data_IF_994363873555
#
_entry.id   IF_994363873555
#
_cell.length_a   1.000
_cell.length_b   1.000
_cell.length_c   1.000
_cell.angle_alpha   90.00
_cell.angle_beta   90.00
_cell.angle_gamma   90.00
#
_symmetry.space_group_name_H-M   'P 1'
#
loop_
_entity.id
_entity.type
_entity.pdbx_description
1 polymer ?
#
# COMPACT_ATOMS: atom_id res chain seq x y z
N UNK A 1 -94.06 -3.93 -90.05
CA UNK A 1 -93.54 -3.17 -91.28
C UNK A 1 -93.46 -1.64 -90.51
N UNK A 2 -94.46 -0.75 -90.13
CA UNK A 2 -94.63 0.62 -90.25
C UNK A 2 -93.69 0.61 -88.75
N UNK A 3 -94.08 0.56 -87.57
CA UNK A 3 -93.23 0.36 -86.20
C UNK A 3 -92.04 0.05 -86.44
N UNK A 4 -91.56 -1.12 -87.01
CA UNK A 4 -89.92 -1.18 -87.17
C UNK A 4 -89.55 -0.12 -87.93
N UNK A 5 -90.20 0.28 -88.74
CA UNK A 5 -89.10 1.59 -89.75
C UNK A 5 -89.00 2.89 -88.59
N UNK A 6 -90.41 3.36 -87.69
CA UNK A 6 -89.93 3.99 -86.43
C UNK A 6 -89.29 3.90 -85.84
N UNK A 7 -89.18 2.94 -85.10
CA UNK A 7 -88.15 2.49 -84.05
C UNK A 7 -86.65 2.64 -84.89
N UNK A 8 -86.71 2.09 -85.98
CA UNK A 8 -84.82 1.91 -86.80
C UNK A 8 -84.67 3.55 -86.96
N UNK A 9 -85.49 4.58 -87.38
CA UNK A 9 -85.17 5.58 -87.39
C UNK A 9 -85.26 6.17 -86.13
N UNK A 10 -85.60 6.29 -84.76
CA UNK A 10 -85.35 6.77 -83.96
C UNK A 10 -83.81 5.79 -83.70
N UNK A 11 -83.34 4.81 -83.48
CA UNK A 11 -82.39 3.83 -82.96
C UNK A 11 -81.31 4.17 -83.69
N UNK A 12 -81.52 4.37 -85.17
CA UNK A 12 -80.24 4.96 -86.36
C UNK A 12 -79.57 5.98 -86.35
N UNK A 13 -79.47 6.47 -85.09
CA UNK A 13 -78.58 7.60 -84.83
C UNK A 13 -77.63 8.19 -83.63
N UNK A 14 -76.94 6.59 -83.23
CA UNK A 14 -76.59 6.19 -81.58
C UNK A 14 -75.58 7.65 -80.94
N UNK A 15 -75.64 8.51 -81.54
CA UNK A 15 -75.42 10.57 -81.56
C UNK A 15 -76.26 10.77 -81.08
N UNK A 16 -77.29 10.54 -81.24
CA UNK A 16 -78.61 11.46 -80.81
C UNK A 16 -80.09 10.37 -80.39
N UNK A 17 -79.83 9.48 -80.69
CA UNK A 17 -81.22 8.37 -80.06
C UNK A 17 -81.17 8.92 -78.50
N UNK A 18 -80.61 9.40 -77.63
CA UNK A 18 -80.60 10.04 -76.64
C UNK A 18 -81.40 11.34 -76.50
N UNK A 19 -81.05 12.21 -77.31
CA UNK A 19 -81.77 13.39 -77.08
C UNK A 19 -83.16 13.14 -77.85
N UNK A 20 -83.14 12.28 -78.62
CA UNK A 20 -84.79 12.10 -79.16
C UNK A 20 -85.59 11.29 -78.59
N UNK A 21 -85.09 9.85 -77.84
CA UNK A 21 -85.84 9.23 -76.64
C UNK A 21 -85.80 10.32 -75.42
N UNK A 22 -85.01 11.59 -75.25
CA UNK A 22 -85.27 12.48 -73.95
C UNK A 22 -86.49 13.38 -74.80
N UNK A 23 -86.59 13.70 -75.92
CA UNK A 23 -87.40 14.70 -76.44
C UNK A 23 -89.18 13.93 -75.98
N UNK A 24 -89.31 12.45 -76.82
CA UNK A 24 -90.33 12.26 -76.56
C UNK A 24 -91.04 11.58 -75.49
N UNK A 25 -90.32 11.31 -74.33
CA UNK A 25 -90.23 11.31 -73.07
C UNK A 25 -91.34 12.25 -71.99
N UNK A 26 -90.59 13.66 -72.49
CA UNK A 26 -91.36 14.59 -72.25
C UNK A 26 -92.74 15.05 -72.96
N UNK A 27 -93.12 14.65 -74.38
CA UNK A 27 -94.12 14.47 -75.11
C UNK A 27 -95.03 13.48 -74.58
N UNK A 28 -94.70 12.41 -74.10
CA UNK A 28 -95.50 11.34 -73.06
C UNK A 28 -95.94 11.93 -71.77
N UNK A 29 -95.07 12.96 -71.17
CA UNK A 29 -95.26 13.31 -69.69
C UNK A 29 -96.18 14.37 -70.04
N UNK A 30 -95.83 15.49 -70.44
CA UNK A 30 -96.98 16.73 -70.88
C UNK A 30 -98.10 16.43 -71.82
N UNK A 31 -98.01 15.20 -72.60
CA UNK A 31 -98.97 15.26 -73.66
C UNK A 31 -98.63 16.13 -74.93
N UNK A 32 -98.11 17.17 -74.62
CA UNK A 32 -97.87 18.04 -75.77
C UNK A 32 -96.67 18.73 -75.76
N UNK A 33 -95.72 19.25 -76.31
CA UNK A 33 -94.64 20.40 -76.33
C UNK A 33 -94.92 21.23 -77.38
N UNK A 34 -94.05 22.27 -77.00
CA UNK A 34 -93.79 23.48 -77.95
C UNK A 34 -92.87 23.34 -79.42
N UNK A 35 -93.47 23.68 -80.43
CA UNK A 35 -92.54 22.64 -81.72
C UNK A 35 -91.41 24.32 -81.95
N UNK A 36 -90.35 23.73 -81.70
CA UNK A 36 -89.28 24.92 -82.18
C UNK A 36 -88.67 24.25 -83.01
N UNK A 37 -88.86 23.43 -84.32
CA UNK A 37 -88.39 23.52 -85.08
C UNK A 37 -87.16 23.46 -85.09
N UNK A 38 -86.08 21.96 -83.59
CA UNK A 38 -84.86 22.16 -83.77
C UNK A 38 -84.62 20.88 -84.32
N UNK A 39 -83.62 20.66 -85.28
CA UNK A 39 -83.08 19.50 -86.14
C UNK A 39 -83.27 17.94 -85.19
N UNK A 40 -83.87 18.23 -83.46
CA UNK A 40 -83.87 16.86 -83.18
C UNK A 40 -85.43 16.67 -82.95
N UNK A 41 -86.23 17.76 -83.09
CA UNK A 41 -87.49 17.98 -83.45
C UNK A 41 -88.27 17.76 -84.60
N UNK A 42 -87.43 18.04 -85.98
CA UNK A 42 -87.60 17.80 -86.99
C UNK A 42 -87.04 16.39 -87.40
N UNK A 43 -86.24 15.51 -86.87
CA UNK A 43 -86.15 14.35 -86.94
C UNK A 43 -87.12 13.55 -85.94
N UNK A 44 -87.50 13.64 -85.18
CA UNK A 44 -88.49 13.17 -84.37
C UNK A 44 -90.00 13.25 -85.27
N UNK A 45 -90.31 14.45 -85.77
CA UNK A 45 -91.42 14.36 -86.87
C UNK A 45 -91.02 13.47 -87.94
N UNK A 46 -90.08 13.31 -88.70
CA UNK A 46 -89.47 12.75 -89.92
C UNK A 46 -89.69 11.03 -89.24
N UNK A 47 -89.07 10.46 -88.03
CA UNK A 47 -89.56 9.40 -87.20
C UNK A 47 -90.89 8.83 -88.13
N UNK A 48 -92.16 9.76 -88.13
CA UNK A 48 -93.47 9.25 -87.83
C UNK A 48 -94.23 9.31 -86.71
N UNK A 49 -93.67 9.14 -85.88
CA UNK A 49 -93.89 9.56 -84.11
C UNK A 49 -94.46 10.27 -83.72
N UNK A 50 -93.97 11.69 -83.96
CA UNK A 50 -94.92 12.73 -83.30
C UNK A 50 -95.41 13.41 -84.81
N UNK A 51 -96.32 14.27 -84.25
CA UNK A 51 -96.51 15.32 -85.41
C UNK A 51 -97.00 16.77 -84.87
N UNK A 52 -96.77 17.78 -85.93
CA UNK A 52 -96.79 19.06 -85.60
C UNK A 52 -98.31 19.71 -86.11
N UNK A 53 -98.82 19.93 -84.70
CA UNK A 53 -100.36 20.43 -84.92
C UNK A 53 -100.76 21.97 -84.15
N UNK A 54 -101.35 23.03 -84.92
CA UNK A 54 -101.33 24.08 -84.33
C UNK A 54 -100.09 24.67 -83.42
N UNK A 55 -98.95 24.29 -84.00
CA UNK A 55 -97.91 24.81 -83.33
C UNK A 55 -96.99 24.40 -82.12
N UNK A 56 -97.84 22.99 -81.89
CA UNK A 56 -97.52 21.78 -80.54
C UNK A 56 -97.15 20.40 -81.26
N UNK A 57 -96.00 19.60 -80.72
CA UNK A 57 -95.83 18.44 -80.94
C UNK A 57 -96.44 17.13 -79.79
N UNK A 58 -97.31 16.70 -80.84
CA UNK A 58 -97.92 15.33 -79.72
C UNK A 58 -97.67 14.11 -80.46
N UNK A 59 -98.28 13.02 -79.61
CA UNK A 59 -97.73 11.64 -81.04
C UNK A 59 -98.96 11.71 -81.65
N UNK A 60 -98.82 11.11 -83.05
CA UNK A 60 -99.07 11.44 -84.40
C UNK A 60 -100.52 10.29 -83.97
N UNK A 61 -100.20 8.73 -83.71
CA UNK A 61 -101.57 8.04 -83.53
C UNK A 61 -101.18 6.98 -81.89
N UNK A 62 -102.29 6.75 -81.17
CA UNK A 62 -102.55 6.27 -80.00
C UNK A 62 -101.88 4.70 -79.73
N UNK A 63 -101.63 4.19 -81.18
CA UNK A 63 -101.09 2.76 -81.30
C UNK A 63 -99.81 3.13 -81.10
N UNK A 64 -98.97 3.93 -81.48
CA UNK A 64 -97.58 4.39 -81.55
C UNK A 64 -97.09 4.50 -80.00
N UNK A 65 -98.27 5.64 -79.40
CA UNK A 65 -98.16 5.10 -77.98
C UNK A 65 -98.16 4.71 -77.40
N UNK A 66 -98.93 3.65 -77.64
CA UNK A 66 -98.78 2.13 -76.45
C UNK A 66 -98.09 1.72 -76.99
N UNK A 67 -97.25 1.71 -78.08
CA UNK A 67 -96.13 0.41 -78.57
C UNK A 67 -94.84 1.01 -77.68
N UNK A 68 -94.48 2.77 -78.05
CA UNK A 68 -93.51 3.51 -77.77
C UNK A 68 -93.84 4.65 -76.72
N UNK A 69 -94.53 3.45 -75.03
CA UNK A 69 -95.06 3.56 -73.99
C UNK A 69 -93.42 4.44 -73.65
N UNK A 70 -93.92 4.70 -72.19
CA UNK A 70 -92.96 5.48 -70.95
C UNK A 70 -91.73 4.59 -70.46
N UNK A 71 -92.20 3.28 -70.51
CA UNK A 71 -91.32 1.87 -70.31
C UNK A 71 -90.80 1.78 -70.91
N UNK A 72 -91.05 1.34 -72.49
CA UNK A 72 -90.09 1.60 -73.41
C UNK A 72 -88.83 2.43 -73.66
N UNK A 73 -89.23 3.93 -73.77
CA UNK A 73 -88.79 4.81 -73.06
C UNK A 73 -87.58 4.43 -72.23
N UNK A 74 -87.88 4.65 -71.24
CA UNK A 74 -87.21 4.23 -69.65
C UNK A 74 -86.13 2.91 -70.22
N UNK A 75 -86.12 1.94 -70.63
CA UNK A 75 -85.88 0.61 -70.99
C UNK A 75 -84.45 0.89 -71.97
N UNK A 76 -84.86 1.21 -73.15
CA UNK A 76 -84.21 1.63 -74.04
C UNK A 76 -82.76 2.82 -73.58
N UNK A 77 -83.36 3.90 -73.03
CA UNK A 77 -82.77 5.21 -72.40
C UNK A 77 -81.39 4.09 -71.50
N UNK A 78 -81.90 3.05 -70.23
CA UNK A 78 -81.39 2.73 -69.35
C UNK A 78 -79.88 1.59 -70.55
N UNK A 79 -80.48 1.21 -71.46
CA UNK A 79 -79.75 0.17 -72.36
C UNK A 79 -78.30 1.06 -73.05
N UNK A 80 -78.65 2.42 -73.31
CA UNK A 80 -77.78 3.04 -74.34
C UNK A 80 -76.74 3.54 -73.27
N UNK A 81 -77.20 4.32 -71.99
CA UNK A 81 -76.33 4.61 -71.09
C UNK A 81 -75.66 4.23 -69.96
N UNK A 82 -74.15 4.04 -69.73
CA UNK A 82 -73.39 3.53 -69.14
C UNK A 82 -74.03 3.69 -67.19
N UNK A 83 -74.64 5.30 -67.66
CA UNK A 83 -74.94 5.53 -65.69
C UNK A 83 -76.57 5.56 -66.17
N UNK A 84 -77.41 4.50 -67.22
CA UNK A 84 -79.01 4.60 -67.13
C UNK A 84 -79.74 4.51 -65.83
N UNK A 85 -79.20 3.53 -64.88
CA UNK A 85 -79.66 3.21 -63.69
C UNK A 85 -79.56 4.22 -62.37
N UNK A 86 -78.10 4.86 -62.63
CA UNK A 86 -77.78 5.91 -61.62
C UNK A 86 -78.78 7.31 -61.62
N UNK A 87 -79.06 7.64 -62.87
CA UNK A 87 -79.56 9.17 -63.06
C UNK A 87 -81.13 8.53 -63.28
N UNK A 88 -81.65 7.20 -63.28
CA UNK A 88 -83.02 7.03 -63.34
C UNK A 88 -83.44 7.00 -61.59
N UNK A 89 -82.21 6.98 -61.23
CA UNK A 89 -82.43 6.78 -59.09
C UNK A 89 -82.51 8.24 -58.69
N UNK A 90 -81.61 8.80 -59.49
CA UNK A 90 -81.18 10.42 -58.74
C UNK A 90 -82.74 11.44 -59.37
N UNK A 91 -83.36 11.18 -60.81
CA UNK A 91 -84.75 11.76 -61.03
C UNK A 91 -85.53 11.64 -60.34
N UNK A 92 -85.88 10.16 -59.70
CA UNK A 92 -86.67 9.69 -58.65
C UNK A 92 -86.53 10.13 -57.44
N UNK A 93 -85.44 10.72 -57.02
CA UNK A 93 -84.71 11.63 -55.82
C UNK A 93 -85.09 12.94 -55.97
N UNK A 94 -86.18 13.18 -56.90
CA UNK A 94 -86.30 14.73 -57.52
C UNK A 94 -84.74 15.85 -57.46
N UNK A 95 -83.67 14.87 -57.90
CA UNK A 95 -82.39 15.13 -58.18
C UNK A 95 -81.54 15.69 -56.95
N UNK A 96 -82.16 15.09 -55.58
CA UNK A 96 -81.42 15.97 -54.26
C UNK A 96 -80.36 14.65 -53.78
N UNK A 97 -80.05 13.16 -54.33
CA UNK A 97 -79.88 12.12 -53.28
C UNK A 97 -78.49 12.45 -53.92
N UNK A 98 -77.10 13.16 -53.74
CA UNK A 98 -76.25 12.79 -53.73
C UNK A 98 -75.05 11.09 -54.49
N UNK A 99 -76.06 10.49 -53.09
CA UNK A 99 -75.35 8.67 -53.09
C UNK A 99 -75.35 8.28 -54.17
N UNK A 100 -76.21 8.90 -55.30
CA UNK A 100 -76.69 8.22 -56.71
C UNK A 100 -76.13 8.80 -57.81
N UNK A 101 -75.03 10.01 -57.44
CA UNK A 101 -74.16 10.65 -58.82
C UNK A 101 -72.98 9.67 -58.90
N UNK A 102 -72.77 9.58 -60.44
CA UNK A 102 -71.69 9.11 -60.54
C UNK A 102 -70.04 9.36 -59.79
N UNK A 103 -69.39 8.44 -59.35
CA UNK A 103 -68.19 9.10 -58.80
C UNK A 103 -66.53 7.90 -59.47
N UNK A 104 -65.96 8.54 -59.76
CA UNK A 104 -64.20 7.56 -59.93
C UNK A 104 -64.76 7.42 -61.31
N UNK A 105 -64.22 6.00 -61.20
CA UNK A 105 -64.01 5.23 -62.57
C UNK A 105 -65.49 5.61 -63.79
N UNK A 106 -66.64 4.98 -63.17
CA UNK A 106 -67.97 5.36 -62.87
C UNK A 106 -68.39 6.47 -63.85
N UNK A 107 -67.72 7.93 -63.50
CA UNK A 107 -67.95 9.12 -64.17
C UNK A 107 -67.04 9.51 -65.47
N UNK A 108 -66.10 8.61 -65.14
CA UNK A 108 -64.54 8.96 -66.56
C UNK A 108 -65.61 8.30 -67.33
N UNK A 109 -65.91 6.93 -67.61
CA UNK A 109 -66.41 5.90 -68.39
C UNK A 109 -67.75 7.12 -68.73
N UNK A 110 -68.74 7.66 -67.56
CA UNK A 110 -70.14 8.08 -68.20
C UNK A 110 -69.38 9.02 -69.07
N UNK A 111 -68.70 10.15 -69.20
CA UNK A 111 -68.21 11.17 -69.44
C UNK A 111 -67.35 11.42 -70.85
N UNK A 112 -66.91 10.19 -71.03
CA UNK A 112 -66.02 9.40 -72.33
C UNK A 112 -67.69 8.50 -73.29
N UNK A 113 -68.38 8.19 -72.55
CA UNK A 113 -69.37 7.74 -73.55
C UNK A 113 -70.58 9.23 -73.80
N UNK A 114 -70.53 10.43 -73.13
CA UNK A 114 -70.97 11.19 -73.35
C UNK A 114 -70.51 12.19 -74.35
N UNK A 115 -69.07 12.16 -74.47
CA UNK A 115 -68.50 13.29 -75.37
C UNK A 115 -68.99 13.44 -76.66
N UNK A 116 -69.31 12.43 -77.80
CA UNK A 116 -69.29 12.19 -79.22
C UNK A 116 -71.28 12.46 -78.65
N UNK A 117 -72.23 12.05 -77.84
CA UNK A 117 -73.13 11.92 -77.73
C UNK A 117 -73.89 13.44 -77.66
N UNK A 118 -75.28 13.84 -78.09
CA UNK A 118 -75.69 14.93 -77.72
C UNK A 118 -77.22 14.06 -76.98
N UNK A 119 -77.07 14.23 -75.44
CA UNK A 119 -77.42 14.28 -74.43
C UNK A 119 -79.12 15.07 -74.24
N UNK A 120 -79.69 14.93 -73.40
CA UNK A 120 -80.94 15.71 -72.35
C UNK A 120 -80.18 16.96 -71.59
N UNK A 121 -81.14 17.86 -71.43
CA UNK A 121 -80.68 18.65 -70.19
C UNK A 121 -80.47 17.81 -69.01
N UNK A 122 -81.40 17.07 -69.10
CA UNK A 122 -81.12 16.33 -67.72
C UNK A 122 -79.71 15.42 -67.25
N UNK A 123 -79.25 14.60 -68.54
CA UNK A 123 -78.34 13.95 -69.10
C UNK A 123 -77.53 14.68 -68.39
N UNK A 124 -77.23 16.29 -69.08
CA UNK A 124 -75.77 17.11 -68.71
C UNK A 124 -75.84 17.31 -67.09
N UNK A 125 -77.34 17.79 -66.65
CA UNK A 125 -77.53 18.35 -65.19
C UNK A 125 -76.89 17.17 -64.42
N UNK A 126 -77.25 15.70 -64.52
CA UNK A 126 -76.79 14.65 -63.50
C UNK A 126 -75.15 14.54 -63.99
N UNK A 127 -74.69 14.56 -65.01
CA UNK A 127 -73.10 14.89 -65.16
C UNK A 127 -72.19 15.68 -64.79
N UNK A 128 -72.89 17.10 -64.68
CA UNK A 128 -72.34 18.21 -64.34
C UNK A 128 -72.37 18.26 -62.55
N UNK A 129 -73.41 17.87 -62.00
CA UNK A 129 -73.31 17.58 -60.61
C UNK A 129 -72.67 16.17 -60.44
N UNK A 130 -72.55 15.13 -60.72
CA UNK A 130 -71.10 13.85 -60.82
C UNK A 130 -70.14 14.80 -60.76
N UNK A 131 -69.73 15.64 -61.90
CA UNK A 131 -67.86 16.27 -61.70
C UNK A 131 -68.22 17.68 -60.35
N UNK A 132 -69.35 17.95 -59.96
CA UNK A 132 -68.70 19.20 -59.06
C UNK A 132 -68.76 18.67 -57.85
N UNK A 133 -69.82 17.14 -57.61
CA UNK A 133 -69.28 16.42 -56.40
C UNK A 133 -67.80 15.43 -56.43
N UNK A 134 -67.57 15.19 -57.52
CA UNK A 134 -66.20 14.76 -57.41
C UNK A 134 -64.99 15.89 -57.10
N UNK A 135 -64.93 17.08 -57.62
CA UNK A 135 -64.26 18.14 -57.34
C UNK A 135 -64.30 18.37 -56.21
N UNK A 136 -65.60 18.52 -55.24
CA UNK A 136 -65.46 18.73 -53.96
C UNK A 136 -65.14 17.80 -52.95
N UNK A 137 -65.24 16.42 -53.51
CA UNK A 137 -64.28 15.57 -52.92
C UNK A 137 -62.79 15.48 -52.77
N UNK A 138 -62.56 15.43 -53.77
CA UNK A 138 -61.12 16.12 -54.25
C UNK A 138 -60.43 17.83 -53.61
N UNK A 139 -61.07 18.32 -53.66
CA UNK A 139 -61.05 19.74 -52.38
C UNK A 139 -61.23 19.27 -51.24
N UNK A 140 -61.77 18.62 -50.38
CA UNK A 140 -61.84 18.21 -49.46
C UNK A 140 -61.04 17.12 -48.73
N UNK A 141 -60.42 16.08 -49.58
CA UNK A 141 -59.13 15.26 -49.49
C UNK A 141 -57.88 16.16 -49.15
N UNK A 142 -57.78 16.94 -50.41
CA UNK A 142 -56.39 18.20 -50.45
C UNK A 142 -56.70 18.86 -49.09
N UNK A 143 -57.85 20.01 -48.73
CA UNK A 143 -57.85 20.40 -47.57
C UNK A 143 -57.38 19.65 -46.20
N UNK A 144 -58.00 18.28 -46.20
CA UNK A 144 -57.66 17.25 -45.05
C UNK A 144 -56.35 17.08 -44.94
N UNK A 145 -55.52 16.79 -46.15
CA UNK A 145 -54.07 16.51 -46.53
C UNK A 145 -53.14 17.66 -46.04
N UNK A 146 -53.30 18.68 -46.38
CA UNK A 146 -52.95 19.83 -46.34
C UNK A 146 -52.26 20.20 -44.83
N UNK A 147 -53.83 19.85 -43.94
CA UNK A 147 -53.69 20.16 -42.46
C UNK A 147 -53.42 18.71 -42.24
N UNK A 148 -53.48 17.96 -42.65
CA UNK A 148 -52.33 16.82 -41.63
C UNK A 148 -51.29 16.77 -41.67
N UNK A 149 -50.51 17.42 -43.17
CA UNK A 149 -49.08 18.07 -43.06
C UNK A 149 -48.71 19.13 -42.39
N UNK A 150 -49.71 19.96 -42.03
CA UNK A 150 -49.45 21.05 -40.87
C UNK A 150 -49.07 20.73 -39.76
N UNK A 151 -50.13 19.87 -39.18
CA UNK A 151 -50.38 19.40 -37.82
C UNK A 151 -48.77 18.44 -37.77
N UNK A 152 -48.31 17.63 -38.90
CA UNK A 152 -46.92 16.71 -38.35
C UNK A 152 -45.82 17.96 -38.63
N UNK A 153 -45.73 18.96 -39.43
CA UNK A 153 -44.69 19.65 -39.03
C UNK A 153 -44.67 20.28 -37.99
N UNK A 154 -45.82 21.19 -37.33
CA UNK A 154 -46.23 21.28 -35.80
C UNK A 154 -45.56 20.83 -34.68
N UNK A 155 -46.18 19.64 -35.19
CA UNK A 155 -45.60 18.46 -34.22
C UNK A 155 -43.92 17.99 -34.19
N UNK A 156 -43.47 18.44 -35.24
CA UNK A 156 -42.19 17.55 -35.61
C UNK A 156 -40.91 19.19 -35.23
N UNK A 157 -41.67 20.39 -34.95
CA UNK A 157 -41.36 21.61 -34.76
C UNK A 157 -41.46 21.44 -32.99
N UNK A 158 -42.21 21.19 -32.42
CA UNK A 158 -42.47 21.02 -31.19
C UNK A 158 -41.25 19.71 -30.55
N UNK A 159 -41.38 18.61 -31.11
CA UNK A 159 -40.51 17.96 -30.87
C UNK A 159 -38.85 18.06 -30.61
N UNK A 160 -38.28 19.17 -31.47
CA UNK A 160 -37.32 19.07 -32.08
C UNK A 160 -36.95 20.49 -30.91
N UNK A 161 -38.17 21.93 -30.55
CA UNK A 161 -37.45 22.47 -29.52
C UNK A 161 -37.60 21.73 -28.22
N UNK A 162 -38.46 21.04 -27.60
CA UNK A 162 -38.45 19.93 -26.67
C UNK A 162 -36.63 19.16 -26.70
N UNK A 163 -36.70 18.47 -27.42
CA UNK A 163 -34.71 17.77 -27.67
C UNK A 163 -34.42 18.64 -27.48
N UNK A 164 -34.74 20.04 -27.89
CA UNK A 164 -33.37 21.45 -27.72
C UNK A 164 -33.34 21.80 -26.37
N UNK A 165 -34.38 22.14 -25.41
CA UNK A 165 -34.38 22.00 -24.18
C UNK A 165 -33.75 21.16 -23.72
N UNK A 166 -34.21 19.53 -23.83
CA UNK A 166 -33.47 18.92 -22.91
C UNK A 166 -32.17 18.88 -22.56
N UNK A 167 -31.49 18.41 -24.45
CA UNK A 167 -30.07 18.94 -24.31
C UNK A 167 -29.50 20.19 -23.77
N UNK A 168 -30.11 21.03 -23.42
CA UNK A 168 -29.64 22.24 -23.16
C UNK A 168 -29.57 21.85 -21.28
N UNK A 169 -30.54 21.65 -20.86
CA UNK A 169 -30.93 21.13 -19.14
C UNK A 169 -29.60 20.34 -19.43
N UNK A 170 -29.49 18.95 -19.37
CA UNK A 170 -28.47 18.07 -19.90
C UNK A 170 -27.16 18.85 -19.57
N UNK A 171 -27.08 19.75 -21.02
CA UNK A 171 -25.74 19.86 -20.50
C UNK A 171 -25.33 20.59 -19.47
N UNK A 172 -26.38 21.52 -19.25
CA UNK A 172 -25.97 22.42 -17.51
C UNK A 172 -26.19 21.80 -16.50
N UNK A 173 -26.67 20.65 -16.33
CA UNK A 173 -26.36 19.49 -15.29
C UNK A 173 -25.26 18.95 -15.54
N UNK A 174 -24.19 19.08 -16.59
CA UNK A 174 -23.47 18.35 -16.59
C UNK A 174 -22.45 19.39 -16.35
N UNK A 175 -22.21 20.32 -16.53
CA UNK A 175 -21.40 21.68 -16.63
C UNK A 175 -21.00 22.01 -14.67
N UNK A 176 -22.34 22.14 -14.28
CA UNK A 176 -22.15 21.99 -12.56
C UNK A 176 -21.62 20.50 -11.98
N UNK A 177 -22.32 19.55 -12.59
CA UNK A 177 -21.22 17.91 -11.86
C UNK A 177 -20.00 18.21 -12.10
N UNK A 178 -19.05 18.82 -13.16
CA UNK A 178 -17.86 18.91 -13.50
C UNK A 178 -17.35 20.05 -12.41
N UNK A 179 -18.14 21.39 -12.24
CA UNK A 179 -17.57 22.14 -11.26
C UNK A 179 -17.59 21.41 -10.29
N UNK A 180 -18.72 20.79 -9.38
CA UNK A 180 -18.77 20.13 -8.08
C UNK A 180 -17.31 19.27 -8.25
N UNK A 181 -17.06 18.01 -8.93
CA UNK A 181 -16.16 17.68 -9.37
C UNK A 181 -14.95 17.82 -9.17
N UNK A 182 -14.55 19.68 -10.22
CA UNK A 182 -13.43 20.24 -9.80
C UNK A 182 -13.19 20.65 -8.41
N UNK A 183 -13.98 21.54 -7.50
CA UNK A 183 -14.12 22.02 -6.46
C UNK A 183 -13.95 20.52 -5.20
N UNK A 184 -14.16 19.46 -5.18
CA UNK A 184 -13.96 18.26 -4.26
C UNK A 184 -12.69 18.01 -4.65
N UNK A 185 -12.16 17.78 -6.06
CA UNK A 185 -10.70 17.62 -6.17
C UNK A 185 -9.96 18.58 -5.57
N UNK A 186 -9.94 19.37 -5.57
CA UNK A 186 -9.61 20.89 -4.63
C UNK A 186 -9.52 20.92 -3.62
N UNK A 187 -10.25 20.56 -3.04
CA UNK A 187 -10.03 20.49 -1.46
C UNK A 187 -9.35 19.49 -0.92
N UNK A 188 -9.22 18.59 -1.93
CA UNK A 188 -8.77 16.79 -1.42
C UNK A 188 -7.13 17.53 -1.52
N UNK A 189 -6.81 18.04 -2.70
CA UNK A 189 -5.51 18.13 -3.60
C UNK A 189 -4.86 19.61 -1.94
N UNK A 190 -5.69 20.45 -1.68
CA UNK A 190 -5.61 21.23 -0.84
C UNK A 190 -5.21 21.13 0.62
N UNK A 191 -5.71 20.13 1.34
CA UNK A 191 -5.84 19.28 2.55
C UNK A 191 -4.10 18.67 2.33
N UNK A 192 -3.76 17.73 1.24
CA UNK A 192 -2.97 17.14 1.02
C UNK A 192 -1.55 18.16 1.26
N UNK A 193 -1.44 19.16 0.22
CA UNK A 193 -0.42 20.13 0.78
C UNK A 193 -0.60 20.95 1.84
N UNK A 194 -1.53 20.97 2.88
CA UNK A 194 -1.34 21.18 4.16
C UNK A 194 -0.47 20.60 5.00
N UNK A 195 -0.66 18.77 4.72
CA UNK A 195 -0.25 17.89 5.28
C UNK A 195 1.03 17.96 4.90
N UNK A 196 1.35 18.61 3.86
CA UNK A 196 3.09 18.01 3.42
C UNK A 196 4.07 19.29 4.08
N UNK A 197 3.07 20.81 4.39
CA UNK A 197 4.08 21.62 4.96
C UNK A 197 3.59 21.20 6.83
N UNK A 198 2.90 20.99 7.16
CA UNK A 198 3.16 20.19 8.61
C UNK A 198 4.04 19.39 8.62
N UNK A 199 4.18 18.34 7.87
CA UNK A 199 4.99 17.30 7.73
C UNK A 199 6.50 18.15 7.97
N UNK A 200 7.00 18.96 6.51
CA UNK A 200 8.09 19.73 6.52
C UNK A 200 8.49 20.74 7.70
N UNK A 201 7.59 21.25 8.73
CA UNK A 201 7.34 22.21 9.35
C UNK A 201 8.07 21.02 10.97
N UNK A 202 7.59 20.19 11.02
CA UNK A 202 8.19 18.69 11.77
C UNK A 202 9.50 18.58 11.56
N UNK A 203 9.56 18.57 10.78
CA UNK A 203 11.33 18.33 10.25
C UNK A 203 12.28 19.04 10.35
N UNK A 204 11.86 20.45 10.20
CA UNK A 204 12.86 21.59 10.10
C UNK A 204 13.26 22.17 11.87
N UNK A 205 11.82 21.50 12.61
CA UNK A 205 11.68 21.81 14.54
C UNK A 205 12.44 20.59 14.84
N UNK A 206 13.13 19.20 14.28
CA UNK A 206 13.82 18.15 14.61
C UNK A 206 15.27 18.36 14.49
N UNK A 207 14.99 19.11 13.27
CA UNK A 207 16.73 19.15 12.93
C UNK A 207 17.33 20.17 13.97
N UNK A 208 16.33 21.18 14.02
CA UNK A 208 16.81 22.45 14.98
C UNK A 208 17.18 22.07 16.47
N UNK A 209 16.44 21.13 16.73
CA UNK A 209 16.30 20.20 18.09
C UNK A 209 17.63 19.22 18.12
N UNK A 210 17.75 18.28 17.23
CA UNK A 210 19.24 17.96 16.81
C UNK A 210 20.45 18.62 17.18
N UNK A 211 19.76 19.52 16.29
CA UNK A 211 21.58 21.33 16.50
C UNK A 211 21.80 21.40 17.53
N UNK A 212 21.00 21.69 18.69
CA UNK A 212 20.63 22.03 19.84
C UNK A 212 21.10 21.40 20.99
N UNK A 213 20.87 19.63 20.63
CA UNK A 213 21.11 18.55 21.22
C UNK A 213 23.15 18.25 21.07
N UNK A 214 23.42 18.47 19.58
CA UNK A 214 24.49 18.76 19.46
C UNK A 214 25.23 19.66 19.96
N UNK A 215 25.04 20.49 19.82
CA UNK A 215 25.87 22.06 20.70
C UNK A 215 25.73 21.58 22.51
N UNK A 216 25.28 21.12 22.67
CA UNK A 216 25.36 20.57 23.92
C UNK A 216 25.94 19.36 24.69
N UNK A 217 26.08 18.74 23.73
CA UNK A 217 27.17 17.61 23.89
C UNK A 217 28.59 17.73 23.61
N UNK A 218 28.85 18.83 22.38
CA UNK A 218 30.34 19.78 22.18
C UNK A 218 30.67 20.00 23.52
N UNK A 219 29.49 21.46 24.08
CA UNK A 219 29.59 21.88 25.06
C UNK A 219 30.29 20.97 26.55
N UNK A 220 29.29 19.77 26.76
CA UNK A 220 30.06 18.90 27.74
C UNK A 220 31.15 18.43 27.46
N UNK A 221 31.37 17.96 25.83
CA UNK A 221 33.01 17.25 25.96
C UNK A 221 33.56 18.58 25.93
N UNK A 222 33.64 20.09 25.92
CA UNK A 222 34.78 20.81 26.18
C UNK A 222 35.26 20.71 27.16
N UNK A 223 33.80 20.76 28.27
CA UNK A 223 33.85 21.00 29.78
C UNK A 223 34.61 19.98 30.43
N UNK A 224 34.33 18.35 30.01
CA UNK A 224 35.48 17.54 30.33
C UNK A 224 37.04 17.37 30.01
N UNK A 225 36.93 18.01 29.18
CA UNK A 225 38.57 18.36 28.30
C UNK A 225 39.41 19.21 29.19
N UNK A 226 38.80 20.65 29.57
CA UNK A 226 38.92 21.84 30.83
C UNK A 226 39.21 20.73 32.22
N UNK A 227 38.11 19.77 32.58
CA UNK A 227 38.36 19.55 33.54
C UNK A 227 39.53 18.50 33.94
N UNK A 228 39.70 17.55 32.81
CA UNK A 228 40.79 16.65 31.97
C UNK A 228 42.47 17.60 32.24
N UNK A 229 42.29 18.44 31.97
CA UNK A 229 43.75 19.86 31.96
C UNK A 229 43.90 20.51 33.23
N UNK A 230 43.05 20.35 34.13
CA UNK A 230 42.70 21.34 35.66
C UNK A 230 43.61 19.83 36.51
N UNK A 231 42.55 18.73 36.09
CA UNK A 231 42.76 17.57 36.66
C UNK A 231 44.69 17.38 36.89
N UNK A 232 45.33 17.42 35.58
CA UNK A 232 46.62 16.98 35.27
C UNK A 232 47.36 18.80 35.89
N UNK A 233 46.86 19.40 35.83
CA UNK A 233 47.79 20.88 36.97
C UNK A 233 47.95 20.47 38.14
N UNK A 234 46.58 20.15 38.94
CA UNK A 234 46.31 19.41 40.44
C UNK A 234 47.48 18.48 40.46
N UNK A 235 47.10 17.62 39.92
CA UNK A 235 48.46 16.20 39.81
C UNK A 235 49.86 16.95 40.21
N UNK A 236 50.11 17.61 38.70
CA UNK A 236 51.40 18.46 38.89
C UNK A 236 52.08 19.44 39.95
N UNK A 237 50.48 20.03 40.70
CA UNK A 237 50.92 20.87 41.67
C UNK A 237 51.50 19.94 42.99
N UNK A 238 50.40 18.51 43.08
CA UNK A 238 50.61 17.89 44.17
C UNK A 238 51.90 17.28 44.07
N UNK A 239 52.37 17.03 42.90
CA UNK A 239 54.15 16.04 43.13
C UNK A 239 55.25 17.53 43.19
N UNK A 240 55.20 18.08 42.89
CA UNK A 240 55.80 19.29 43.18
C UNK A 240 55.74 19.86 44.99
N UNK A 241 54.60 19.77 45.32
CA UNK A 241 54.56 19.61 46.80
C UNK A 241 55.17 18.77 47.46
N UNK A 242 55.13 17.35 46.69
CA UNK A 242 55.40 16.45 47.55
C UNK A 242 56.89 16.70 47.41
N UNK A 243 57.50 16.82 46.37
CA UNK A 243 58.98 16.80 46.02
C UNK A 243 59.78 17.68 47.31
N UNK A 244 59.01 19.15 47.35
CA UNK A 244 59.61 20.20 48.56
C UNK A 244 59.31 19.26 49.57
N UNK A 245 58.00 18.91 50.13
CA UNK A 245 58.14 17.91 51.07
C UNK A 245 59.34 17.08 51.46
N UNK A 246 59.73 16.48 50.72
CA UNK A 246 60.39 15.34 50.60
C UNK A 246 62.58 16.06 50.82
N UNK A 247 62.63 17.11 50.33
CA UNK A 247 63.76 18.30 50.16
C UNK A 247 63.55 18.57 51.60
N UNK A 248 62.43 19.11 52.42
CA UNK A 248 62.53 19.78 53.63
C UNK A 248 63.02 18.37 54.78
N UNK A 249 62.18 17.07 54.56
CA UNK A 249 62.87 15.96 55.09
C UNK A 249 63.77 15.45 55.16
N UNK A 250 64.77 15.88 53.73
CA UNK A 250 66.01 15.55 54.11
C UNK A 250 67.11 16.29 54.51
N UNK A 251 66.74 17.75 54.46
CA UNK A 251 67.04 19.16 55.12
C UNK A 251 67.07 18.72 57.13
N UNK A 252 66.00 18.05 57.33
CA UNK A 252 65.55 17.51 58.43
C UNK A 252 67.18 16.55 59.06
N UNK A 253 66.88 15.42 57.81
CA UNK A 253 67.80 14.30 58.04
C UNK A 253 69.09 14.04 58.33
N UNK A 254 69.65 15.44 58.03
CA UNK A 254 71.20 15.97 58.03
C UNK A 254 71.61 16.32 59.61
N UNK A 255 70.41 16.53 60.35
CA UNK A 255 70.84 17.27 61.55
C UNK A 255 70.65 15.96 62.54
N UNK A 256 69.53 14.79 61.89
CA UNK A 256 69.40 13.64 62.78
C UNK A 256 70.11 12.72 62.65
N UNK A 257 71.17 12.42 61.75
CA UNK A 257 72.76 11.81 61.69
C UNK A 257 73.35 12.02 62.89
N UNK A 258 73.99 13.61 63.14
CA UNK A 258 74.90 13.43 64.05
C UNK A 258 74.53 13.20 65.08
N UNK A 259 73.31 12.92 65.51
CA UNK A 259 72.57 12.61 67.03
C UNK A 259 72.33 11.04 66.89
N UNK A 260 72.09 10.07 65.95
CA UNK A 260 71.91 8.90 65.53
C UNK A 260 73.43 8.31 65.90
N UNK A 261 74.54 8.85 65.45
CA UNK A 261 75.80 8.46 65.77
C UNK A 261 76.39 8.40 66.95
N UNK A 262 75.65 9.41 67.79
CA UNK A 262 76.11 9.41 69.32
C UNK A 262 74.98 8.21 69.98
N UNK A 263 74.31 7.82 70.14
CA UNK A 263 72.90 6.96 70.23
C UNK A 263 73.91 5.52 70.11
N UNK A 264 74.13 5.23 68.69
CA UNK A 264 74.70 3.83 68.26
C UNK A 264 75.43 3.54 69.06
N UNK A 265 76.86 4.44 69.36
CA UNK A 265 77.67 4.34 70.38
C UNK A 265 77.14 3.58 71.80
N UNK A 266 75.97 4.44 72.48
CA UNK A 266 75.24 3.85 73.10
C UNK A 266 74.52 2.74 73.49
N UNK A 267 73.69 2.29 72.29
CA UNK A 267 72.98 1.02 72.08
C UNK A 267 74.09 -0.30 72.35
N UNK A 268 75.58 0.19 71.50
CA UNK A 268 76.53 -1.05 71.50
C UNK A 268 76.40 -1.95 73.17
N UNK A 269 76.47 -0.78 73.78
CA UNK A 269 77.05 -1.19 75.22
C UNK A 269 75.70 -2.22 76.06
N UNK A 270 74.44 -1.89 75.52
CA UNK A 270 73.14 -2.62 75.87
C UNK A 270 72.88 -3.73 75.13
N UNK A 271 72.77 -3.84 73.86
CA UNK A 271 72.56 -4.81 73.50
C UNK A 271 73.50 -6.25 73.60
N UNK A 272 74.59 -6.10 74.06
CA UNK A 272 75.71 -7.12 74.48
C UNK A 272 75.11 -8.13 76.11
N UNK A 273 74.35 -7.53 76.71
CA UNK A 273 73.83 -8.11 77.74
C UNK A 273 72.71 -8.67 78.25
N UNK A 274 71.68 -8.60 76.92
CA UNK A 274 70.50 -9.85 77.45
C UNK A 274 70.18 -11.12 76.22
N UNK A 275 70.88 -11.62 77.05
CA UNK A 275 70.16 -13.50 76.46
C UNK A 275 69.46 -13.92 77.48
N UNK A 276 67.99 -13.85 77.04
CA UNK A 276 67.52 -14.12 78.18
C UNK A 276 67.25 -15.64 78.51
N UNK A 277 66.30 -16.62 78.95
CA UNK A 277 66.77 -17.74 79.42
C UNK A 277 65.79 -18.02 78.44
N UNK A 278 65.94 -19.61 77.67
CA UNK A 278 64.71 -20.30 77.61
C UNK A 278 64.35 -21.02 78.17
N UNK A 279 63.26 -21.96 78.49
CA UNK A 279 62.54 -22.17 79.65
C UNK A 279 61.24 -23.12 79.52
N UNK A 280 60.85 -23.86 80.19
CA UNK A 280 59.46 -24.87 80.02
C UNK A 280 58.17 -23.73 79.36
N UNK A 281 58.03 -24.27 78.47
CA UNK A 281 56.50 -23.57 77.81
C UNK A 281 57.25 -22.67 76.72
N UNK A 282 58.31 -22.04 76.24
CA UNK A 282 58.57 -21.55 75.32
C UNK A 282 58.62 -22.15 74.09
N UNK A 283 58.22 -21.58 72.54
CA UNK A 283 57.70 -21.56 72.01
C UNK A 283 58.37 -20.79 70.71
N UNK A 284 59.07 -21.20 69.64
CA UNK A 284 59.25 -20.51 68.60
C UNK A 284 61.36 -21.09 67.75
N UNK A 285 61.36 -20.33 66.62
CA UNK A 285 62.57 -20.21 66.16
C UNK A 285 64.06 -20.46 66.94
N UNK A 286 64.04 -20.17 68.23
CA UNK A 286 65.21 -19.94 69.01
C UNK A 286 65.21 -21.74 69.64
N UNK A 287 63.56 -21.69 70.19
CA UNK A 287 63.81 -23.27 70.28
C UNK A 287 64.42 -23.94 69.93
N UNK A 288 63.39 -24.11 68.24
CA UNK A 288 63.87 -24.80 67.52
C UNK A 288 65.18 -24.88 67.23
N UNK A 289 66.03 -24.12 66.91
CA UNK A 289 67.55 -23.87 67.12
C UNK A 289 67.92 -24.26 68.29
N UNK A 290 67.54 -24.46 69.87
CA UNK A 290 68.31 -25.23 70.47
C UNK A 290 68.59 -26.72 70.78
N UNK A 291 66.70 -27.06 70.26
CA UNK A 291 66.76 -28.49 70.21
C UNK A 291 68.02 -28.70 69.21
N UNK A 292 67.38 -28.57 67.78
CA UNK A 292 68.88 -28.41 66.94
C UNK A 292 70.17 -28.54 67.27
N UNK A 293 70.73 -27.96 68.43
CA UNK A 293 71.89 -27.92 68.74
C UNK A 293 72.25 -29.09 69.94
N UNK A 294 71.19 -29.54 71.01
CA UNK A 294 71.02 -30.59 71.69
C UNK A 294 70.96 -31.58 70.96
N UNK A 295 70.64 -32.01 69.82
CA UNK A 295 70.42 -32.69 68.84
C UNK A 295 71.77 -33.13 68.10
N UNK A 296 72.66 -32.36 67.54
CA UNK A 296 73.73 -32.05 66.89
C UNK A 296 74.70 -32.42 68.33
N UNK A 297 74.59 -32.14 69.27
CA UNK A 297 75.12 -32.62 70.34
C UNK A 297 75.23 -34.12 71.12
N UNK A 298 74.12 -34.62 70.63
CA UNK A 298 73.27 -35.75 71.13
C UNK A 298 73.06 -36.50 72.07
N UNK A 299 72.66 -35.20 72.84
CA UNK A 299 71.65 -34.90 74.07
C UNK A 299 70.02 -35.20 73.64
N UNK A 300 69.54 -34.78 72.58
CA UNK A 300 67.98 -34.59 72.25
C UNK A 300 68.15 -35.66 70.99
N UNK A 301 67.15 -36.51 71.51
CA UNK A 301 66.90 -37.84 70.19
C UNK A 301 65.67 -37.25 69.81
N UNK A 302 64.60 -36.61 70.54
CA UNK A 302 62.82 -36.46 69.49
C UNK A 302 63.47 -35.22 68.80
N UNK A 303 61.92 -35.30 68.05
CA UNK A 303 61.72 -34.21 66.70
C UNK A 303 62.07 -32.80 67.55
N UNK A 304 62.60 -32.12 66.24
CA UNK A 304 62.90 -30.56 66.91
C UNK A 304 61.34 -30.10 66.23
N UNK A 305 60.78 -29.39 66.98
CA UNK A 305 59.17 -28.93 67.04
C UNK A 305 59.22 -27.27 67.18
N UNK A 306 60.38 -26.94 67.76
CA UNK A 306 60.52 -25.88 68.50
C UNK A 306 59.73 -25.47 69.46
N UNK A 307 59.42 -26.37 70.10
CA UNK A 307 58.70 -25.96 71.66
C UNK A 307 59.65 -26.65 72.54
N UNK A 308 59.39 -25.84 73.70
CA UNK A 308 60.57 -26.04 75.19
C UNK A 308 59.66 -27.04 75.89
N UNK A 309 59.57 -28.31 75.63
CA UNK A 309 59.00 -29.08 76.62
C UNK A 309 59.22 -30.01 77.60
N UNK A 310 59.12 -31.09 78.07
CA UNK A 310 59.68 -31.52 79.48
C UNK A 310 60.75 -32.90 78.70
N UNK A 311 60.67 -33.25 77.29
CA UNK A 311 61.50 -33.69 76.51
C UNK A 311 62.92 -32.94 76.29
N UNK A 312 62.61 -31.41 75.91
CA UNK A 312 63.95 -30.22 75.79
C UNK A 312 64.37 -30.06 77.06
N UNK A 313 63.44 -29.64 78.19
CA UNK A 313 63.96 -29.62 79.09
C UNK A 313 64.62 -31.01 79.97
N UNK A 314 64.60 -32.31 79.55
CA UNK A 314 65.48 -33.54 80.17
C UNK A 314 66.45 -33.05 79.79
N UNK A 315 66.85 -32.99 78.07
CA UNK A 315 68.00 -32.64 77.26
C UNK A 315 69.17 -31.64 77.56
N UNK A 316 68.18 -30.83 78.26
CA UNK A 316 68.92 -29.22 78.75
C UNK A 316 69.79 -29.66 79.87
N UNK A 317 68.87 -30.23 81.19
CA UNK A 317 69.36 -30.79 82.05
C UNK A 317 70.55 -31.90 82.35
N UNK A 318 70.36 -33.26 80.96
CA UNK A 318 71.70 -33.78 80.62
C UNK A 318 73.07 -33.12 80.07
N UNK A 319 72.37 -32.24 78.99
CA UNK A 319 73.84 -31.25 78.57
C UNK A 319 74.22 -30.63 79.97
N UNK A 320 73.55 -30.04 80.48
CA UNK A 320 74.13 -29.12 81.70
C UNK A 320 74.97 -29.76 82.88
N UNK A 321 74.28 -30.98 83.24
CA UNK A 321 74.73 -32.34 84.14
C UNK A 321 76.57 -32.70 83.16
N UNK A 322 76.74 -32.94 81.96
CA UNK A 322 77.64 -33.13 81.12
C UNK A 322 78.57 -32.42 81.25
N UNK A 323 78.11 -31.39 81.23
CA UNK A 323 78.75 -29.81 80.99
C UNK A 323 79.43 -28.99 82.22
N UNK A 324 79.04 -29.73 83.47
CA UNK A 324 79.50 -29.08 84.85
C UNK A 324 78.52 -28.31 85.24
N UNK A 325 77.65 -27.61 84.67
CA UNK A 325 76.44 -26.54 84.78
C UNK A 325 75.43 -27.33 86.07
N UNK A 326 74.77 -26.41 86.81
CA UNK A 326 73.62 -26.57 87.52
C UNK A 326 72.58 -26.73 86.56
N UNK A 327 72.17 -27.89 86.34
CA UNK A 327 71.10 -28.72 85.63
C UNK A 327 69.54 -28.74 86.03
N UNK A 328 69.29 -27.47 85.93
CA UNK A 328 68.17 -26.29 86.26
C UNK A 328 66.77 -26.63 84.97
N UNK A 329 67.51 -27.21 83.92
CA UNK A 329 66.58 -26.93 82.41
C UNK A 329 66.38 -26.20 81.76
N UNK A 330 67.14 -24.41 81.98
CA UNK A 330 66.95 -23.55 81.38
C UNK A 330 67.70 -23.19 80.87
N UNK A 331 68.05 -23.38 79.78
CA UNK A 331 69.07 -22.63 78.36
C UNK A 331 69.09 -21.29 78.58
N UNK A 332 70.03 -20.89 80.16
CA UNK A 332 70.72 -19.60 79.95
C UNK A 332 72.04 -18.80 78.96
N UNK A 333 72.58 -17.96 79.66
CA UNK A 333 73.45 -17.79 78.46
C UNK A 333 74.57 -18.65 78.20
N UNK A 334 74.97 -18.83 79.57
CA UNK A 334 76.11 -20.14 79.66
C UNK A 334 75.54 -21.52 79.20
N UNK A 335 74.54 -22.12 79.03
CA UNK A 335 74.15 -22.91 78.37
C UNK A 335 74.10 -22.68 76.57
N UNK A 336 73.37 -22.15 75.87
CA UNK A 336 73.47 -21.69 74.77
C UNK A 336 74.52 -21.34 74.46
N UNK A 337 75.86 -20.51 75.07
CA UNK A 337 77.49 -20.15 74.32
C UNK A 337 78.03 -21.66 74.29
N UNK A 338 78.13 -22.47 74.91
CA UNK A 338 78.23 -24.00 74.78
C UNK A 338 77.64 -24.60 73.36
N UNK A 339 76.49 -24.52 73.16
CA UNK A 339 75.72 -25.02 72.02
C UNK A 339 76.34 -24.49 70.43
N UNK A 340 76.75 -23.58 70.54
CA UNK A 340 77.18 -22.45 69.09
C UNK A 340 78.11 -23.11 67.95
N UNK A 341 79.04 -24.42 68.57
CA UNK A 341 80.22 -24.72 67.81
C UNK A 341 80.22 -25.88 66.74
N UNK A 342 78.96 -26.13 65.95
CA UNK A 342 78.65 -27.18 65.67
C UNK A 342 78.56 -27.43 63.65
N UNK A 343 78.45 -26.71 63.03
CA UNK A 343 78.19 -27.01 61.56
C UNK A 343 79.56 -26.11 60.46
N UNK A 344 79.96 -26.98 59.49
CA UNK A 344 81.37 -26.91 58.92
C UNK A 344 81.19 -27.16 57.26
N UNK A 345 80.69 -27.90 56.32
CA UNK A 345 80.50 -28.15 54.91
C UNK A 345 79.53 -28.48 54.15
N UNK A 346 78.85 -27.98 53.30
CA UNK A 346 77.94 -28.09 52.06
C UNK A 346 78.04 -28.34 50.55
N UNK A 347 77.33 -28.89 50.57
CA UNK A 347 76.95 -29.59 49.00
C UNK A 347 76.18 -28.65 48.11
N UNK A 348 76.90 -28.19 47.05
CA UNK A 348 75.79 -26.89 46.75
C UNK A 348 75.86 -27.59 44.39
N UNK A 349 74.68 -27.74 44.19
CA UNK A 349 74.52 -27.90 42.73
C UNK A 349 73.90 -26.33 42.13
N UNK A 350 74.70 -25.80 40.80
CA UNK A 350 74.30 -24.79 40.24
C UNK A 350 72.83 -25.13 39.34
N UNK A 351 72.19 -23.87 39.41
CA UNK A 351 70.88 -24.02 38.39
C UNK A 351 71.64 -23.70 36.98
N UNK A 352 70.76 -25.26 35.98
CA UNK A 352 71.64 -24.13 34.50
C UNK A 352 69.83 -24.74 34.26
N UNK A 353 68.97 -24.77 34.36
CA UNK A 353 68.04 -24.72 33.79
C UNK A 353 66.53 -24.61 35.37
N UNK A 354 65.25 -24.40 34.27
CA UNK A 354 64.44 -24.81 35.84
C UNK A 354 64.13 -25.75 36.13
N UNK A 355 64.17 -26.49 35.72
CA UNK A 355 64.15 -28.15 35.99
C UNK A 355 65.28 -28.96 36.88
N UNK A 356 66.27 -28.18 36.88
CA UNK A 356 67.21 -28.47 37.89
C UNK A 356 67.04 -28.67 39.41
N UNK A 357 65.76 -27.89 39.82
CA UNK A 357 65.90 -28.45 41.21
C UNK A 357 64.75 -30.16 41.44
N UNK A 358 63.98 -29.90 40.08
CA UNK A 358 63.52 -31.02 40.42
C UNK A 358 64.14 -32.26 39.76
N UNK A 359 65.23 -32.77 39.05
CA UNK A 359 66.10 -33.66 38.82
C UNK A 359 66.98 -33.81 40.11
N UNK A 360 67.62 -32.88 40.58
CA UNK A 360 68.10 -33.27 41.97
C UNK A 360 67.02 -33.74 43.26
N UNK A 361 66.05 -33.68 42.87
CA UNK A 361 65.19 -34.37 44.19
C UNK A 361 64.60 -35.76 43.70
N UNK A 362 65.25 -35.79 42.51
CA UNK A 362 65.12 -37.36 42.36
C UNK A 362 65.61 -38.16 43.53
N UNK A 363 67.18 -37.73 43.59
CA UNK A 363 68.11 -38.66 44.35
C UNK A 363 68.33 -37.80 45.88
N UNK A 364 68.23 -36.49 45.65
CA UNK A 364 68.11 -35.89 47.23
C UNK A 364 67.00 -35.35 47.69
N UNK A 365 65.92 -36.09 48.29
CA UNK A 365 64.63 -35.21 48.64
C UNK A 365 64.62 -33.97 49.22
N UNK A 366 65.92 -33.86 50.41
CA UNK A 366 65.67 -33.08 51.27
C UNK A 366 66.47 -31.95 50.31
N UNK A 367 66.64 -31.69 49.55
CA UNK A 367 67.39 -30.34 48.29
C UNK A 367 66.53 -29.67 48.39
N UNK A 368 66.89 -28.11 48.38
CA UNK A 368 66.41 -26.80 48.42
C UNK A 368 67.00 -25.99 47.87
N UNK A 369 65.97 -24.85 46.83
CA UNK A 369 66.58 -23.93 46.33
C UNK A 369 67.17 -22.92 46.94
N UNK A 370 68.35 -22.24 47.22
CA UNK A 370 68.97 -21.17 48.28
C UNK A 370 69.62 -20.03 47.38
N UNK A 371 69.68 -18.83 47.91
CA UNK A 371 70.54 -17.81 46.92
C UNK A 371 72.11 -17.66 48.00
N UNK A 372 72.75 -17.25 46.75
CA UNK A 372 74.10 -16.55 47.51
C UNK A 372 74.35 -15.32 46.53
N UNK A 373 75.31 -15.01 46.85
CA UNK A 373 75.90 -13.45 46.54
C UNK A 373 76.39 -13.95 44.32
N UNK A 374 77.14 -15.05 44.36
CA UNK A 374 77.31 -15.52 43.19
C UNK A 374 76.15 -16.20 42.41
N UNK A 375 74.78 -16.17 42.46
CA UNK A 375 73.36 -16.60 41.54
C UNK A 375 73.26 -17.57 42.74
N UNK A 376 71.90 -17.98 41.95
CA UNK A 376 71.10 -19.24 42.80
C UNK A 376 71.12 -20.62 42.94
N UNK A 377 71.41 -21.56 43.55
CA UNK A 377 72.01 -22.60 43.74
C UNK A 377 71.27 -23.87 44.74
N UNK A 378 71.42 -25.28 44.15
CA UNK A 378 70.76 -25.78 45.37
C UNK A 378 71.28 -26.78 46.02
N UNK A 379 71.14 -26.32 47.64
CA UNK A 379 71.68 -27.30 48.57
C UNK A 379 71.45 -28.72 49.16
N UNK A 380 72.37 -29.56 48.40
CA UNK A 380 72.01 -30.76 48.52
C UNK A 380 72.50 -31.64 49.93
N UNK A 381 73.13 -30.74 50.82
CA UNK A 381 73.01 -31.64 52.02
C UNK A 381 74.59 -30.58 52.90
N UNK A 382 74.46 -30.05 54.37
CA UNK A 382 75.26 -29.81 55.31
C UNK A 382 76.36 -31.07 55.92
N UNK A 383 77.35 -31.11 56.34
CA UNK A 383 77.82 -32.53 57.13
C UNK A 383 78.79 -31.81 58.05
N UNK A 384 79.29 -32.32 59.14
CA UNK A 384 80.51 -31.69 60.01
C UNK A 384 81.64 -31.70 59.69
N UNK A 385 81.88 -32.98 58.63
CA UNK A 385 83.43 -33.30 57.88
C UNK A 385 83.34 -32.99 56.19
N UNK A 386 84.50 -33.22 55.51
CA UNK A 386 84.68 -33.19 54.54
C UNK A 386 84.38 -34.77 53.68
N UNK A 387 84.54 -35.35 54.22
CA UNK A 387 84.65 -36.93 53.48
C UNK A 387 83.12 -36.82 53.05
N UNK A 388 82.55 -36.85 54.06
CA UNK A 388 80.96 -36.85 53.91
C UNK A 388 80.08 -36.03 52.91
N UNK A 389 80.49 -34.80 53.16
CA UNK A 389 80.46 -33.89 51.93
C UNK A 389 80.63 -34.28 50.59
N UNK A 390 82.06 -34.98 50.23
CA UNK A 390 82.68 -35.34 48.91
C UNK A 390 81.84 -36.61 48.36
N UNK A 391 81.45 -37.57 49.72
CA UNK A 391 80.46 -39.31 49.24
C UNK A 391 79.08 -38.59 48.61
N UNK A 392 78.69 -37.52 48.87
CA UNK A 392 77.35 -36.68 48.03
C UNK A 392 77.93 -36.40 46.81
N UNK A 393 78.60 -35.65 47.09
CA UNK A 393 78.60 -35.03 45.32
C UNK A 393 79.18 -35.86 44.80
N UNK A 394 79.82 -36.93 44.90
CA UNK A 394 80.39 -38.66 43.93
C UNK A 394 79.20 -38.85 43.37
N UNK A 395 78.40 -39.01 44.36
CA UNK A 395 77.24 -40.12 44.02
C UNK A 395 76.59 -38.73 42.65
N UNK A 396 75.78 -37.66 42.88
CA UNK A 396 75.73 -36.85 42.27
C UNK A 396 76.21 -36.81 41.04
N UNK A 397 77.05 -36.77 40.94
CA UNK A 397 78.11 -36.87 39.55
C UNK A 397 78.40 -37.97 38.71
N UNK A 398 78.19 -38.89 39.54
CA UNK A 398 77.41 -40.41 38.65
C UNK A 398 76.30 -40.27 37.74
N UNK A 399 75.33 -39.69 38.01
CA UNK A 399 74.05 -39.45 37.45
C UNK A 399 74.69 -38.04 36.57
N UNK A 400 75.53 -38.13 36.12
CA UNK A 400 75.62 -36.52 34.99
C UNK A 400 75.60 -35.16 36.06
N UNK A 401 74.95 -34.88 37.19
CA UNK A 401 75.09 -33.44 37.87
C UNK A 401 75.92 -33.24 38.34
N UNK A 402 76.45 -31.81 37.83
CA UNK A 402 77.45 -30.99 37.74
C UNK A 402 77.44 -30.30 39.54
N UNK A 403 77.77 -30.75 40.42
CA UNK A 403 78.07 -30.17 41.50
C UNK A 403 79.27 -29.75 42.40
N UNK A 404 79.47 -28.88 43.85
CA UNK A 404 80.20 -28.40 44.32
C UNK A 404 80.31 -28.95 45.81
N UNK A 405 81.54 -28.93 46.50
CA UNK A 405 81.71 -29.11 47.81
C UNK A 405 81.74 -27.34 48.58
N UNK A 406 81.67 -27.13 48.88
CA UNK A 406 82.22 -26.04 50.20
C UNK A 406 81.87 -25.88 51.50
N UNK A 407 83.52 -25.38 52.06
CA UNK A 407 83.70 -24.73 53.19
C UNK A 407 83.15 -23.69 53.82
N UNK A 408 82.06 -24.00 55.05
CA UNK A 408 82.13 -22.50 55.70
C UNK A 408 82.93 -21.98 56.73
N UNK A 409 83.51 -22.68 56.95
CA UNK A 409 84.91 -22.09 57.86
C UNK A 409 85.23 -20.91 57.67
#
# INVERSE_FOLDING_TARGET
EHLKTIRDRLLGSEQRTGRLLGLYQQILQRGEIVADNSIEQLKLQLSGLVVKHNGLLKVYNRIYGAVFNHNWVKQELALLRPYGEAIAAWLESDCQDESRLCQGQALKDALAWAADKSLSDRDYQFLAASQELEKRHVELALAAEKKASQLLTQANQTLIAAQKKAKQTIRRGIIGFVLLLIVAVSIVVWADIERQRRTAKLLKDLQSLEQSLQRQIEAKKNVREQLEEIRGKVAYAQAELEKERLNVLLQRSGSASTQLENAIKNLREISASLSLPLQLGDQGPEVAELQRKLNDAGFYMDRVDGIFGLGTVSAVKQFQNARGLVADGIAGPDTQKLLQKYRNYVVVVPVQSPDTLQEVRQYVKTAYLADSQSGAYIDAGSFSDQSSAQKRAEQLRSHGIKVHVVDFQ
#
